data_IF_936425296370
#
_entry.id   IF_936425296370
#
_cell.length_a   1.000
_cell.length_b   1.000
_cell.length_c   1.000
_cell.angle_alpha   90.00
_cell.angle_beta   90.00
_cell.angle_gamma   90.00
#
_symmetry.space_group_name_H-M   'P 1'
#
loop_
_entity.id
_entity.type
_entity.pdbx_description
1 polymer ?
#
# COMPACT_ATOMS: atom_id res chain seq x y z
N UNK A 1 18.75 -20.57 16.12
CA UNK A 1 17.55 -19.82 15.99
C UNK A 1 16.94 -20.46 14.49
N UNK A 2 15.66 -21.41 14.19
CA UNK A 2 14.88 -21.55 13.21
C UNK A 2 13.99 -20.33 13.71
N UNK A 3 14.26 -19.48 12.42
CA UNK A 3 12.95 -18.06 12.25
C UNK A 3 11.27 -18.62 11.64
N UNK A 4 11.62 -20.03 10.71
CA UNK A 4 10.58 -20.45 10.76
C UNK A 4 9.31 -21.30 11.40
N UNK A 5 10.32 -21.70 12.55
CA UNK A 5 9.77 -22.27 13.54
C UNK A 5 8.83 -21.55 14.40
N UNK A 6 9.18 -20.25 15.08
CA UNK A 6 8.53 -19.09 15.75
C UNK A 6 7.11 -18.83 14.65
N UNK A 7 7.53 -18.83 13.52
CA UNK A 7 5.87 -17.92 12.44
C UNK A 7 5.00 -18.81 12.76
N UNK A 8 5.19 -20.40 12.71
CA UNK A 8 3.94 -20.97 12.45
C UNK A 8 2.99 -21.20 13.72
N UNK A 9 3.92 -20.27 14.76
CA UNK A 9 2.62 -20.04 15.71
C UNK A 9 2.02 -19.21 15.90
N UNK A 10 2.26 -17.94 15.04
CA UNK A 10 1.59 -16.78 15.13
C UNK A 10 0.09 -16.89 14.54
N UNK A 11 -0.55 -17.86 14.19
CA UNK A 11 -1.42 -18.45 13.41
C UNK A 11 -3.15 -18.65 14.47
N UNK A 12 -3.17 -17.34 15.22
CA UNK A 12 -4.56 -17.48 15.69
C UNK A 12 -4.53 -16.37 16.93
N UNK A 13 -5.40 -14.92 16.66
CA UNK A 13 -5.99 -14.20 16.98
C UNK A 13 -5.21 -13.19 18.17
N UNK A 14 -4.19 -14.38 19.53
CA UNK A 14 -3.50 -13.63 20.54
C UNK A 14 -2.40 -14.81 20.73
N UNK A 15 -1.21 -14.35 19.92
CA UNK A 15 0.07 -15.03 20.65
C UNK A 15 0.57 -14.91 21.92
N UNK A 16 0.74 -15.74 22.16
CA UNK A 16 1.43 -15.83 23.48
C UNK A 16 3.36 -15.67 22.95
N UNK A 17 3.65 -14.69 23.45
CA UNK A 17 4.85 -14.39 23.12
C UNK A 17 6.10 -14.58 24.65
N UNK A 18 6.20 -15.58 24.96
CA UNK A 18 6.90 -16.16 26.25
C UNK A 18 5.28 -16.50 27.29
N UNK A 19 5.71 -16.76 28.43
CA UNK A 19 4.88 -17.44 29.51
C UNK A 19 3.72 -16.05 29.63
N UNK A 20 3.72 -14.85 29.78
CA UNK A 20 2.99 -13.80 30.33
C UNK A 20 2.31 -12.74 29.46
N UNK A 21 2.80 -12.70 28.12
CA UNK A 21 2.14 -11.71 27.24
C UNK A 21 1.83 -12.43 26.06
N UNK A 22 0.85 -11.06 26.34
CA UNK A 22 -0.57 -11.25 24.93
C UNK A 22 -0.33 -10.05 24.13
N UNK A 23 -0.23 -10.38 23.31
CA UNK A 23 0.00 -9.54 21.79
C UNK A 23 -1.39 -9.07 20.97
N UNK A 24 -1.64 -8.10 20.48
CA UNK A 24 -2.82 -7.52 19.24
C UNK A 24 -2.02 -7.92 18.09
N UNK A 25 -2.57 -8.41 17.15
CA UNK A 25 -2.58 -8.93 15.83
C UNK A 25 -1.24 -7.88 15.62
N UNK A 26 -1.75 -6.28 15.09
CA UNK A 26 -0.80 -5.58 14.53
C UNK A 26 0.77 -5.21 15.82
N UNK A 27 0.79 -5.32 16.60
CA UNK A 27 1.30 -5.72 17.73
C UNK A 27 3.01 -6.97 17.55
N UNK A 28 2.36 -8.14 16.90
CA UNK A 28 2.75 -9.49 16.63
C UNK A 28 3.65 -9.18 14.98
N UNK A 29 2.91 -8.65 14.53
CA UNK A 29 3.61 -8.20 12.96
C UNK A 29 4.49 -7.06 13.27
N UNK A 30 4.33 -5.98 14.00
CA UNK A 30 5.31 -5.14 14.04
C UNK A 30 6.79 -5.87 14.54
N UNK A 31 6.16 -6.63 16.15
CA UNK A 31 7.41 -7.55 16.36
C UNK A 31 8.54 -8.49 15.85
N UNK A 32 7.45 -9.21 14.97
CA UNK A 32 8.12 -10.01 13.79
C UNK A 32 9.11 -9.42 12.83
N UNK A 33 8.43 -8.17 12.36
CA UNK A 33 9.27 -7.23 11.58
C UNK A 33 10.62 -6.87 12.46
N UNK A 34 10.95 -6.54 13.61
CA UNK A 34 11.74 -6.00 14.01
C UNK A 34 12.28 -7.14 14.44
N UNK A 35 12.49 -8.11 14.64
CA UNK A 35 13.40 -9.24 14.82
C UNK A 35 13.85 -9.43 12.94
N UNK A 36 13.26 -9.33 12.10
CA UNK A 36 13.49 -9.58 10.44
C UNK A 36 14.35 -8.01 10.45
N UNK A 37 14.24 -6.89 10.59
CA UNK A 37 14.94 -5.92 9.84
C UNK A 37 15.89 -4.63 11.03
N UNK A 38 15.52 -5.61 12.29
CA UNK A 38 16.30 -4.80 13.50
C UNK A 38 15.49 -3.79 13.79
N UNK A 39 15.47 -3.07 13.06
CA UNK A 39 15.06 -1.11 12.77
C UNK A 39 13.67 -1.10 12.07
N UNK A 40 12.47 -1.86 12.68
CA UNK A 40 11.05 -1.94 11.69
C UNK A 40 10.70 -0.56 11.78
N UNK A 41 10.80 0.39 12.94
CA UNK A 41 10.21 1.58 12.71
C UNK A 41 10.69 2.68 11.30
N UNK A 42 11.94 2.81 11.39
CA UNK A 42 12.40 3.22 10.19
C UNK A 42 12.33 2.63 9.18
N UNK A 43 12.60 1.56 8.97
CA UNK A 43 11.56 1.28 7.46
C UNK A 43 10.61 0.87 7.27
N UNK A 44 9.54 0.75 8.10
CA UNK A 44 8.36 0.74 7.59
C UNK A 44 7.62 2.41 7.61
N UNK A 45 8.68 3.38 8.17
CA UNK A 45 8.06 4.81 8.02
C UNK A 45 8.69 5.28 6.69
N UNK A 46 10.14 4.78 6.22
CA UNK A 46 10.49 4.37 5.12
C UNK A 46 9.23 4.12 3.90
N UNK A 47 9.40 2.94 3.69
CA UNK A 47 7.74 2.13 3.44
C UNK A 47 7.01 2.72 2.88
N UNK A 48 5.97 3.72 3.99
CA UNK A 48 5.05 4.80 3.93
C UNK A 48 5.32 5.77 3.22
N UNK A 49 6.39 6.59 3.41
CA UNK A 49 7.07 7.48 2.52
C UNK A 49 7.24 7.08 1.10
N UNK A 50 7.69 5.88 0.38
CA UNK A 50 8.20 5.50 -0.77
C UNK A 50 6.36 5.20 -1.60
N UNK A 51 5.27 4.58 -0.60
CA UNK A 51 4.15 4.44 -1.03
C UNK A 51 3.34 5.94 -1.13
N UNK A 52 3.26 6.66 -0.02
CA UNK A 52 2.78 7.94 -0.58
C UNK A 52 3.17 9.06 -1.88
N UNK A 53 4.36 8.78 -2.26
CA UNK A 53 4.94 9.05 -3.50
C UNK A 53 4.72 8.30 -4.61
N UNK A 54 4.74 7.52 -4.52
CA UNK A 54 3.73 6.35 -5.64
C UNK A 54 2.98 7.15 -6.21
N UNK A 55 1.43 6.75 -4.90
CA UNK A 55 0.80 7.51 -5.39
C UNK A 55 0.26 8.33 -5.85
N UNK A 56 1.08 9.73 -5.07
CA UNK A 56 0.96 11.35 -6.19
C UNK A 56 1.73 10.96 -7.19
N UNK A 57 2.78 10.37 -7.79
CA UNK A 57 3.29 9.92 -9.43
C UNK A 57 1.95 9.26 -9.89
N UNK A 58 1.36 8.27 -9.61
CA UNK A 58 -0.11 7.44 -10.15
C UNK A 58 -0.93 8.27 -10.72
N UNK A 59 -1.41 9.17 -9.46
CA UNK A 59 -2.28 10.75 -9.74
C UNK A 59 -2.00 11.04 -10.95
N UNK A 60 -0.63 12.07 -10.67
CA UNK A 60 0.00 12.69 -11.80
C UNK A 60 0.17 12.07 -13.16
N UNK A 61 0.36 11.00 -13.07
CA UNK A 61 0.42 10.43 -14.69
C UNK A 61 -1.01 10.59 -14.36
N UNK A 62 -2.05 10.25 -13.81
CA UNK A 62 -3.50 9.35 -14.15
C UNK A 62 -3.95 11.59 -15.07
N UNK A 63 -3.91 12.04 -14.08
CA UNK A 63 -4.05 13.42 -14.75
C UNK A 63 -3.62 14.05 -16.10
N UNK A 64 -2.37 13.47 -16.09
CA UNK A 64 -1.71 13.76 -17.30
C UNK A 64 -2.55 13.45 -18.74
N UNK A 65 -2.36 12.35 -18.60
CA UNK A 65 -3.50 11.23 -19.38
C UNK A 65 -5.14 11.39 -20.04
N UNK A 66 -5.36 11.93 -18.36
CA UNK A 66 -6.94 12.93 -18.56
C UNK A 66 -7.27 13.71 -19.57
N UNK A 67 -5.79 15.02 -19.39
CA UNK A 67 -5.69 16.37 -20.25
C UNK A 67 -5.25 15.97 -21.94
N UNK A 68 -4.18 14.85 -21.87
CA UNK A 68 -4.45 14.82 -23.52
C UNK A 68 -5.26 14.34 -23.77
N UNK A 69 -6.24 13.06 -23.26
CA UNK A 69 -7.60 12.28 -23.85
C UNK A 69 -8.73 14.23 -23.99
N UNK A 70 -8.34 14.86 -23.10
CA UNK A 70 -9.43 16.12 -23.50
C UNK A 70 -8.87 17.21 -24.78
N UNK A 71 -7.73 16.88 -24.63
CA UNK A 71 -7.27 17.92 -26.06
C UNK A 71 -7.25 16.99 -27.30
N UNK A 72 -7.92 15.72 -27.77
CA UNK A 72 -8.17 15.65 -28.77
C UNK A 72 -9.08 16.04 -29.07
N UNK A 73 -8.68 16.21 -31.11
CA UNK A 73 -9.62 17.10 -31.75
C UNK A 73 -10.36 15.84 -32.43
N UNK A 74 -10.18 14.22 -32.17
CA UNK A 74 -10.32 13.50 -33.14
C UNK A 74 -12.31 12.94 -32.86
N UNK A 75 -12.81 13.29 -33.85
CA UNK A 75 -14.11 12.53 -33.67
C UNK A 75 -15.10 11.53 -34.65
N UNK A 76 -15.80 10.90 -34.07
CA UNK A 76 -16.95 9.89 -34.54
C UNK A 76 -16.63 8.53 -33.55
N UNK A 77 -17.34 7.89 -33.65
CA UNK A 77 -17.99 6.48 -32.99
C UNK A 77 -16.67 5.59 -32.53
N UNK A 78 -15.62 5.60 -33.54
CA UNK A 78 -14.73 5.13 -32.86
C UNK A 78 -13.68 5.86 -31.70
N UNK A 79 -13.49 7.31 -32.05
CA UNK A 79 -12.97 8.29 -31.29
C UNK A 79 -13.42 8.18 -29.81
N UNK A 80 -14.93 8.04 -29.62
CA UNK A 80 -15.91 8.25 -28.44
C UNK A 80 -15.46 7.07 -27.50
N UNK A 81 -15.84 5.81 -28.35
CA UNK A 81 -15.14 4.72 -28.03
C UNK A 81 -13.53 4.17 -27.60
N UNK A 82 -13.02 5.07 -27.72
CA UNK A 82 -11.32 4.92 -27.64
C UNK A 82 -11.47 5.99 -26.03
N UNK A 83 -11.74 7.27 -26.48
CA UNK A 83 -11.76 8.11 -25.07
C UNK A 83 -12.37 7.61 -24.15
N UNK A 84 -13.48 6.81 -24.51
CA UNK A 84 -14.10 6.41 -23.07
C UNK A 84 -13.59 5.44 -22.43
N UNK A 85 -12.78 4.50 -23.35
CA UNK A 85 -12.19 3.25 -22.75
C UNK A 85 -10.69 3.59 -21.77
N UNK A 86 -10.16 4.91 -22.66
CA UNK A 86 -8.88 5.61 -21.82
C UNK A 86 -9.13 6.26 -20.33
N UNK A 87 -10.63 7.09 -20.65
CA UNK A 87 -11.00 7.89 -19.39
C UNK A 87 -11.04 6.88 -18.35
N UNK A 88 -11.66 5.20 -18.44
CA UNK A 88 -12.20 4.47 -17.65
C UNK A 88 -10.59 3.73 -16.96
N UNK A 89 -9.60 3.48 -17.56
CA UNK A 89 -8.19 2.95 -17.31
C UNK A 89 -7.71 4.43 -16.60
N UNK A 90 -7.62 5.61 -16.39
CA UNK A 90 -7.53 6.74 -15.48
C UNK A 90 -7.90 6.76 -14.58
N UNK A 91 -9.66 6.68 -14.35
CA UNK A 91 -10.17 6.10 -13.46
C UNK A 91 -9.56 4.94 -12.31
N UNK A 92 -9.42 3.82 -13.00
CA UNK A 92 -8.65 2.75 -12.06
C UNK A 92 -7.30 3.21 -12.08
N UNK A 93 -6.19 4.23 -12.47
CA UNK A 93 -5.23 4.86 -12.39
C UNK A 93 -5.55 5.41 -11.01
N UNK A 94 -6.45 6.31 -10.88
CA UNK A 94 -6.88 7.22 -10.02
C UNK A 94 -7.23 6.18 -7.97
N UNK A 95 -7.97 5.12 -8.76
CA UNK A 95 -8.44 3.66 -7.61
C UNK A 95 -6.96 3.21 -7.08
N UNK A 96 -5.78 3.20 -7.88
CA UNK A 96 -4.29 2.51 -7.76
C UNK A 96 -4.28 3.94 -6.77
N UNK A 97 -3.96 4.84 -6.83
CA UNK A 97 -3.25 5.61 -6.09
C UNK A 97 -3.93 6.27 -4.82
N UNK A 98 -5.08 5.94 -4.94
CA UNK A 98 -6.07 6.28 -3.60
C UNK A 98 -5.53 4.51 -2.61
N UNK A 99 -5.60 3.63 -3.45
CA UNK A 99 -5.14 2.35 -2.54
C UNK A 99 -3.58 2.33 -2.21
N UNK A 100 -2.52 3.16 -3.06
CA UNK A 100 -1.33 2.96 -2.28
C UNK A 100 -1.20 4.29 -1.16
N UNK A 101 -2.16 5.31 -1.19
CA UNK A 101 -2.18 6.39 0.29
C UNK A 101 -2.93 5.42 1.29
N UNK A 102 -3.86 4.55 0.97
CA UNK A 102 -4.62 3.29 2.65
C UNK A 102 -3.42 2.73 2.93
N UNK A 103 -2.47 1.78 2.11
CA UNK A 103 -1.76 1.02 2.32
C UNK A 103 -0.12 1.47 3.13
N UNK A 104 -0.12 3.07 2.57
CA UNK A 104 1.11 4.19 3.64
C UNK A 104 0.42 4.39 4.87
N UNK A 105 -0.90 4.90 4.78
CA UNK A 105 -1.44 5.05 6.21
C UNK A 105 -1.50 3.76 6.83
N UNK A 106 -1.82 2.37 6.87
CA UNK A 106 -1.92 1.42 7.01
C UNK A 106 -0.29 1.05 7.74
N UNK A 107 0.80 0.87 6.36
CA UNK A 107 2.26 0.68 7.36
C UNK A 107 2.52 1.93 8.22
N UNK A 108 2.63 3.05 8.04
CA UNK A 108 2.46 4.31 9.43
C UNK A 108 1.96 4.16 10.50
N UNK A 109 0.73 3.28 10.44
CA UNK A 109 0.10 2.97 11.72
C UNK A 109 0.70 1.68 12.30
N UNK A 110 1.15 0.42 11.33
CA UNK A 110 2.35 -0.37 11.84
C UNK A 110 2.85 -0.26 12.96
N UNK A 111 4.30 0.78 11.80
CA UNK A 111 5.48 1.74 12.09
C UNK A 111 5.41 2.02 13.66
N UNK A 112 4.12 2.54 14.49
CA UNK A 112 3.72 3.54 15.31
C UNK A 112 2.37 2.52 16.35
N UNK A 113 3.03 1.22 16.73
CA UNK A 113 2.24 0.30 17.46
C UNK A 113 3.19 0.29 18.72
N UNK A 114 2.75 0.82 19.81
CA UNK A 114 3.52 0.57 21.12
C UNK A 114 3.66 -1.29 21.72
#
# INVERSE_FOLDING_TARGET
>A
MDLWGDVKHLAGDVVKVGEDIVMAPAEIAHWALGKMFGDADAELNKIAQELAELGKQVDGLGREVSAVLGGLTWHGAAADAFIAHAQGRVRELNSVADELGQLGDSVKQLANVL
#
